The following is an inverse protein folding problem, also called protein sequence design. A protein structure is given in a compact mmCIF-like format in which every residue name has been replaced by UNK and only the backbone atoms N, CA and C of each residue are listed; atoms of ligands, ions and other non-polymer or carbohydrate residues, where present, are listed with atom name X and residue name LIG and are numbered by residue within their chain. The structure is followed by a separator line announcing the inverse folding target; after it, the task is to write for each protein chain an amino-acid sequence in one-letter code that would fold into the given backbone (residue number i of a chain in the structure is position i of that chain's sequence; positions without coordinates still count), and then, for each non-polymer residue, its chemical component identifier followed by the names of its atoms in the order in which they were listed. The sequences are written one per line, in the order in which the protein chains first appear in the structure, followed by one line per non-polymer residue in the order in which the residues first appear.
data_IF_893616214836
#
_entry.id   IF_893616214836
#
_cell.length_a   1.000
_cell.length_b   1.000
_cell.length_c   1.000
_cell.angle_alpha   90.00
_cell.angle_beta   90.00
_cell.angle_gamma   90.00
#
_symmetry.space_group_name_H-M   'P 1'
#
loop_
_entity.id
_entity.type
_entity.pdbx_description
1 polymer ?
#
# COMPACT_ATOMS: atom_id res chain seq x y z
N UNK A 1 23.55 -11.44 -4.34
CA UNK A 1 22.64 -11.24 -5.38
C UNK A 1 21.73 -10.15 -4.27
N UNK A 2 21.68 -8.98 -4.19
CA UNK A 2 20.52 -8.23 -2.96
C UNK A 2 19.11 -8.52 -3.46
N UNK A 3 19.09 -9.25 -1.93
CA UNK A 3 17.50 -9.01 -2.32
C UNK A 3 16.19 -8.30 -2.50
N UNK A 4 16.35 -8.73 -3.62
CA UNK A 4 15.31 -7.33 -4.05
C UNK A 4 13.81 -8.02 -3.84
N UNK A 5 13.11 -9.09 -3.00
CA UNK A 5 12.35 -9.70 -2.22
C UNK A 5 11.98 -8.69 -0.87
N UNK A 6 10.93 -8.07 -1.01
CA UNK A 6 10.03 -7.86 0.08
C UNK A 6 10.82 -6.29 0.78
N UNK A 7 10.79 -5.49 0.33
CA UNK A 7 11.08 -4.03 1.21
C UNK A 7 10.08 -4.10 2.14
N UNK A 8 9.94 -3.69 3.17
CA UNK A 8 8.81 -3.08 4.31
C UNK A 8 8.80 -1.60 4.28
N UNK A 9 7.94 -1.24 3.86
CA UNK A 9 7.47 0.46 3.86
C UNK A 9 6.51 0.46 4.20
N UNK A 10 6.31 1.98 5.20
CA UNK A 10 5.62 2.23 5.88
C UNK A 10 5.10 3.96 5.72
N UNK A 11 4.37 4.00 5.54
CA UNK A 11 3.82 5.66 5.58
C UNK A 11 2.41 5.60 6.10
N UNK A 12 2.40 7.24 6.45
CA UNK A 12 1.05 7.41 7.47
C UNK A 12 0.79 8.90 6.57
N UNK A 13 -0.44 8.48 6.66
CA UNK A 13 -1.69 9.39 5.39
C UNK A 13 -2.84 9.49 6.65
N UNK A 14 -2.87 11.02 6.70
CA UNK A 14 -4.87 11.16 7.51
C UNK A 14 -5.14 10.55 7.94
N UNK A 15 -4.14 10.24 9.20
CA UNK A 15 -5.09 9.55 10.41
C UNK A 15 -4.90 8.42 9.97
N UNK A 16 -4.18 7.91 8.72
CA UNK A 16 -4.38 6.16 8.69
C UNK A 16 -2.67 5.58 8.48
N UNK A 17 -2.39 4.58 8.69
CA UNK A 17 -1.09 3.64 8.62
C UNK A 17 -1.24 2.89 7.50
N UNK A 18 -0.49 2.80 6.55
CA UNK A 18 -0.65 2.05 5.11
C UNK A 18 0.79 1.36 5.06
N UNK A 19 0.74 0.14 5.70
CA UNK A 19 2.16 -0.87 5.98
C UNK A 19 2.34 -1.73 4.55
N UNK A 20 3.14 -1.44 3.23
CA UNK A 20 2.92 -2.45 2.49
C UNK A 20 4.43 -3.72 2.41
N UNK A 21 4.08 -4.74 2.56
CA UNK A 21 5.26 -5.71 2.74
C UNK A 21 4.60 -6.94 1.74
N UNK A 22 5.72 -7.41 0.56
CA UNK A 22 5.74 -8.47 -0.27
C UNK A 22 4.75 -8.27 -1.19
N UNK A 23 3.58 -8.30 -1.51
CA UNK A 23 2.28 -8.77 -2.86
C UNK A 23 1.71 -7.51 -1.86
N UNK A 24 1.24 -6.74 -0.80
CA UNK A 24 0.20 -6.91 -0.15
C UNK A 24 0.70 -5.47 0.72
N UNK A 25 -0.66 -4.00 0.68
CA UNK A 25 -0.62 -3.31 1.18
C UNK A 25 -1.65 -3.18 2.17
N UNK A 26 -1.87 -3.35 3.75
CA UNK A 26 -2.40 -2.87 4.73
C UNK A 26 -2.44 -1.37 5.04
N UNK A 27 -4.35 -1.15 5.24
CA UNK A 27 -4.29 -0.16 6.06
C UNK A 27 -5.15 -0.05 7.44
N UNK A 28 -4.26 0.43 8.35
CA UNK A 28 -4.76 0.71 9.37
C UNK A 28 -5.29 2.40 9.88
N UNK A 29 -6.20 2.31 10.89
CA UNK A 29 -6.55 3.35 11.18
C UNK A 29 -7.25 3.07 12.63
N UNK A 30 -7.27 4.51 13.49
CA UNK A 30 -8.17 4.31 15.14
C UNK A 30 -6.77 4.51 15.86
N UNK A 31 -7.75 4.49 17.14
CA UNK A 31 -6.76 4.86 18.07
C UNK A 31 -5.36 3.44 18.65
N UNK A 32 -6.22 2.46 18.09
CA UNK A 32 -5.34 0.79 18.25
C UNK A 32 -4.35 0.89 16.87
N UNK A 33 -4.55 1.64 15.74
CA UNK A 33 -4.35 1.43 14.49
C UNK A 33 -4.59 -0.45 13.97
N UNK A 34 -6.07 -0.71 14.18
CA UNK A 34 -6.48 -1.99 13.65
C UNK A 34 -6.67 -1.95 11.99
N UNK A 35 -6.17 -3.11 11.88
CA UNK A 35 -6.22 -3.44 10.09
C UNK A 35 -7.65 -3.30 9.58
N UNK A 36 -7.93 -2.28 8.57
CA UNK A 36 -9.35 -2.20 7.96
C UNK A 36 -9.35 -2.55 6.65
N UNK A 37 -8.60 -2.77 6.45
CA UNK A 37 -7.88 -3.12 4.37
C UNK A 37 -6.98 -3.65 4.17
N UNK A 38 -6.99 -4.74 3.53
CA UNK A 38 -6.02 -4.99 3.07
C UNK A 38 -5.94 -5.72 1.27
N UNK A 39 -4.99 -4.52 0.09
CA UNK A 39 -5.12 -4.32 -0.96
C UNK A 39 -3.67 -5.24 -1.44
N UNK A 40 -3.94 -6.40 -1.97
CA UNK A 40 -3.17 -7.16 -2.72
C UNK A 40 -2.81 -6.72 -4.30
N UNK A 41 -1.50 -7.14 -4.65
CA UNK A 41 -1.33 -6.71 -6.73
C UNK A 41 -2.09 -7.70 -6.93
N UNK A 42 -2.61 -7.21 -8.32
CA UNK A 42 -3.38 -8.20 -9.19
C UNK A 42 -2.61 -8.95 -9.89
N UNK A 43 -1.16 -8.91 -10.25
CA UNK A 43 -0.28 -9.85 -10.45
C UNK A 43 0.34 -10.72 -9.69
N UNK A 44 0.26 -10.35 -8.16
CA UNK A 44 1.17 -11.40 -7.13
C UNK A 44 2.33 -11.11 -7.45
N UNK A 45 3.59 -10.19 -7.80
CA UNK A 45 4.74 -9.90 -7.41
C UNK A 45 5.09 -8.67 -6.41
N UNK A 46 5.97 -9.17 -5.86
CA UNK A 46 6.35 -7.67 -4.87
C UNK A 46 6.58 -6.77 -4.78
N UNK A 47 6.07 -5.99 -4.12
CA UNK A 47 6.05 -4.53 -4.04
C UNK A 47 6.83 -4.41 -3.97
N UNK A 48 7.28 -2.92 -5.06
CA UNK A 48 8.53 -2.57 -5.19
C UNK A 48 8.64 -1.12 -4.39
N UNK A 49 7.60 -0.41 -4.46
CA UNK A 49 6.98 1.00 -4.36
C UNK A 49 5.58 1.04 -3.82
N UNK A 50 4.98 2.07 -3.00
CA UNK A 50 3.71 2.37 -3.03
C UNK A 50 3.85 4.15 -3.23
N UNK A 51 2.99 4.79 -3.66
CA UNK A 51 2.27 6.03 -2.93
C UNK A 51 1.30 6.51 -3.30
N UNK A 52 0.76 7.34 -2.50
CA UNK A 52 -0.48 7.66 -2.30
C UNK A 52 -0.81 9.09 -2.69
N UNK A 53 -1.67 9.36 -3.79
CA UNK A 53 -2.54 10.24 -4.40
C UNK A 53 -3.68 10.97 -3.38
N UNK A 54 -4.38 11.95 -4.21
CA UNK A 54 -5.61 12.79 -3.42
C UNK A 54 -6.73 11.29 -3.19
N UNK A 55 -6.55 10.27 -3.87
CA UNK A 55 -7.97 9.22 -3.76
C UNK A 55 -7.40 8.28 -4.53
N UNK A 56 -6.22 7.77 -4.41
CA UNK A 56 -5.61 6.78 -5.31
C UNK A 56 -4.31 6.05 -4.39
N UNK A 57 -4.03 4.88 -4.67
CA UNK A 57 -2.77 4.19 -3.80
C UNK A 57 -2.64 3.92 -5.42
N UNK A 58 -0.84 4.28 -5.29
CA UNK A 58 -0.41 3.46 -6.49
C UNK A 58 0.70 2.49 -5.57
N UNK A 59 0.31 1.15 -6.82
CA UNK A 59 1.39 -0.26 -5.92
C UNK A 59 2.23 -0.28 -7.66
N UNK A 60 3.82 -0.41 -7.48
CA UNK A 60 4.53 -0.30 -8.53
C UNK A 60 5.20 -2.08 -8.40
N UNK A 61 5.29 -2.95 -8.90
CA UNK A 61 6.08 -4.15 -8.69
C UNK A 61 7.34 -4.63 -8.72
N UNK A 62 7.55 -5.96 -8.59
CA UNK A 62 9.20 -5.73 -8.72
C UNK A 62 9.50 -6.38 -10.09
N UNK A 63 8.29 -6.79 -11.00
CA UNK A 63 8.94 -7.91 -11.88
C UNK A 63 8.63 -7.07 -13.31
N UNK A 64 7.50 -6.04 -13.17
CA UNK A 64 7.13 -5.66 -14.47
C UNK A 64 7.04 -4.08 -14.19
N UNK A 65 7.10 -3.65 -15.21
CA UNK A 65 6.98 -2.07 -15.22
C UNK A 65 5.38 -1.37 -15.06
N UNK A 66 4.71 -1.94 -14.33
CA UNK A 66 3.27 -1.66 -14.44
C UNK A 66 3.25 -1.57 -12.91
N UNK A 67 2.21 -0.34 -12.69
CA UNK A 67 1.83 -0.36 -11.08
C UNK A 67 0.32 -0.27 -11.22
N UNK A 68 -0.45 -1.24 -10.00
CA UNK A 68 -1.75 -1.41 -9.57
C UNK A 68 -2.14 -0.03 -9.38
N UNK A 69 -3.62 0.50 -9.71
CA UNK A 69 -4.16 1.43 -8.99
C UNK A 69 -5.30 1.73 -8.71
N UNK A 70 -5.62 1.68 -6.91
CA UNK A 70 -6.50 1.33 -5.88
C UNK A 70 -7.26 2.68 -5.88
N UNK A 71 -8.64 2.43 -5.99
CA UNK A 71 -9.55 4.02 -5.44
C UNK A 71 -9.46 3.85 -3.78
N UNK A 72 -8.60 4.58 -3.77
CA UNK A 72 -8.58 5.13 -2.42
C UNK A 72 -9.03 6.28 -1.74
N UNK A 73 -10.06 6.33 -1.75
CA UNK A 73 -11.03 8.07 -1.35
C UNK A 73 -10.84 8.19 0.10
N UNK A 74 -10.74 9.39 0.25
CA UNK A 74 -10.11 10.15 1.19
C UNK A 74 -11.08 9.78 2.67
N UNK A 75 -10.64 9.37 3.73
CA UNK A 75 -11.86 9.45 5.26
C UNK A 75 -12.80 10.47 5.03
N UNK A 76 -13.81 10.20 4.82
CA UNK A 76 -15.06 11.15 5.25
C UNK A 76 -14.91 12.11 6.75
N UNK A 77 -13.90 12.47 7.07
CA UNK A 77 -13.76 13.65 7.99
C UNK A 77 -15.32 14.33 8.18
N UNK A 78 -16.16 13.32 9.03
CA UNK A 78 -17.56 13.94 9.42
C UNK A 78 -17.49 13.55 11.29
#
# INVERSE_FOLDING_TARGET
MTDKGCRLQLEYYEGQLLLSMNDRTSVHQGNDFDCRTELQRSDRAYIRDFSIGENQLFMLGNKENAFDVWDYPRPSFL
#
